data_IF_900533566988
#
_entry.id   IF_900533566988
#
_cell.length_a   1.000
_cell.length_b   1.000
_cell.length_c   1.000
_cell.angle_alpha   90.00
_cell.angle_beta   90.00
_cell.angle_gamma   90.00
#
_symmetry.space_group_name_H-M   'P 1'
#
loop_
_entity.id
_entity.type
_entity.pdbx_description
1 polymer ?
#
# COMPACT_ATOMS: atom_id res chain seq x y z
N UNK A 1 -8.08 26.96 -10.84
CA UNK A 1 -7.22 25.97 -10.99
C UNK A 1 -8.19 24.60 -9.97
N UNK A 2 -7.79 23.43 -11.02
CA UNK A 2 -8.75 22.12 -10.11
C UNK A 2 -7.43 21.45 -9.69
N UNK A 3 -7.84 20.78 -8.44
CA UNK A 3 -6.83 20.56 -7.69
C UNK A 3 -7.60 19.02 -6.95
N UNK A 4 -8.38 18.93 -8.19
CA UNK A 4 -9.02 17.25 -7.82
C UNK A 4 -7.91 16.05 -8.89
N UNK A 5 -8.43 14.83 -7.98
CA UNK A 5 -7.57 13.98 -8.58
C UNK A 5 -8.04 13.30 -10.25
N UNK A 6 -7.83 13.04 -10.93
CA UNK A 6 -8.27 12.33 -12.48
C UNK A 6 -8.91 11.21 -11.83
N UNK A 7 -9.50 10.43 -12.63
CA UNK A 7 -10.13 9.44 -12.57
C UNK A 7 -8.93 8.01 -12.53
N UNK A 8 -7.77 7.94 -12.81
CA UNK A 8 -7.21 6.77 -12.60
C UNK A 8 -6.15 7.37 -11.51
N UNK A 9 -6.01 8.53 -11.11
CA UNK A 9 -5.64 8.35 -10.07
C UNK A 9 -6.34 8.54 -8.35
N UNK A 10 -7.77 8.78 -8.81
CA UNK A 10 -8.41 8.23 -7.65
C UNK A 10 -8.77 6.80 -7.74
N UNK A 11 -8.68 5.77 -8.46
CA UNK A 11 -8.88 4.37 -8.55
C UNK A 11 -7.62 3.58 -8.17
N UNK A 12 -6.13 4.33 -8.57
CA UNK A 12 -5.08 4.13 -7.70
C UNK A 12 -4.88 4.12 -6.27
N UNK A 13 -5.40 5.28 -5.97
CA UNK A 13 -5.16 5.51 -4.59
C UNK A 13 -6.47 4.72 -3.62
N UNK A 14 -7.83 4.35 -4.69
CA UNK A 14 -8.39 3.96 -3.85
C UNK A 14 -8.07 1.87 -3.55
N UNK A 15 -7.19 1.66 -5.10
CA UNK A 15 -6.84 0.08 -4.85
C UNK A 15 -5.41 0.16 -3.75
N UNK A 16 -4.82 1.40 -3.71
CA UNK A 16 -3.99 1.62 -2.11
C UNK A 16 -4.32 1.38 -0.97
N UNK A 17 -5.31 1.94 -0.64
CA UNK A 17 -5.94 2.27 0.71
C UNK A 17 -7.16 1.24 1.07
N UNK A 18 -7.05 0.22 -0.03
CA UNK A 18 -7.53 -0.80 0.01
C UNK A 18 -6.33 -2.35 0.64
N UNK A 19 -5.16 -1.87 0.00
CA UNK A 19 -4.21 -3.16 -0.09
C UNK A 19 -3.84 -2.90 1.58
N UNK A 20 -3.60 -1.51 2.09
CA UNK A 20 -3.14 -1.28 3.09
C UNK A 20 -4.13 -1.57 4.37
N UNK A 21 -5.12 -1.45 4.32
CA UNK A 21 -6.32 -1.85 5.30
C UNK A 21 -6.25 -3.68 5.26
N UNK A 22 -6.02 -4.08 4.15
CA UNK A 22 -5.95 -5.43 4.09
C UNK A 22 -5.04 -6.34 4.79
N UNK A 23 -3.79 -5.74 4.02
CA UNK A 23 -2.57 -6.54 4.18
C UNK A 23 -1.24 -5.83 5.07
N UNK A 24 -1.59 -4.50 5.64
CA UNK A 24 -0.95 -3.23 6.20
C UNK A 24 -1.03 -3.04 7.43
N UNK A 25 -1.71 -3.86 8.61
CA UNK A 25 -2.39 -3.74 9.43
C UNK A 25 -1.55 -3.24 10.80
N UNK A 26 -1.48 -2.67 11.66
CA UNK A 26 -0.48 -1.81 12.31
C UNK A 26 0.06 -2.97 13.16
N UNK A 27 -0.55 -3.95 13.42
CA UNK A 27 0.53 -5.09 13.31
C UNK A 27 1.52 -5.60 13.05
N UNK A 28 0.95 -5.96 11.72
CA UNK A 28 2.15 -6.37 10.60
C UNK A 28 2.72 -5.38 10.29
N UNK A 29 3.04 -4.34 10.68
CA UNK A 29 3.41 -3.20 10.38
C UNK A 29 4.90 -2.85 11.74
N UNK A 30 4.01 -3.25 12.91
CA UNK A 30 5.21 -3.35 13.69
C UNK A 30 6.23 -4.66 13.78
N UNK A 31 5.48 -6.09 13.28
CA UNK A 31 6.39 -6.84 12.77
C UNK A 31 7.29 -7.28 12.04
N UNK A 32 7.09 -6.42 10.98
CA UNK A 32 7.99 -5.87 9.99
C UNK A 32 8.90 -5.01 10.22
N UNK A 33 8.89 -3.87 11.09
CA UNK A 33 9.52 -3.15 11.29
C UNK A 33 10.82 -3.23 12.43
N UNK A 34 10.36 -4.86 13.20
CA UNK A 34 11.13 -5.27 13.82
C UNK A 34 11.99 -6.23 13.15
N UNK A 35 11.53 -6.79 12.12
CA UNK A 35 12.54 -8.17 11.06
C UNK A 35 13.95 -7.26 10.57
N UNK A 36 14.69 -7.96 10.22
CA UNK A 36 16.36 -7.63 9.58
C UNK A 36 16.10 -6.77 8.88
N UNK A 37 14.88 -7.30 7.74
CA UNK A 37 14.29 -6.29 6.45
C UNK A 37 13.34 -4.87 6.95
N UNK A 38 12.99 -5.10 7.32
CA UNK A 38 12.51 -3.36 7.71
C UNK A 38 10.82 -3.65 6.90
N UNK A 39 10.94 -4.62 6.12
CA UNK A 39 9.78 -4.43 4.94
C UNK A 39 9.04 -6.23 4.39
N UNK A 40 8.25 -6.27 4.16
CA UNK A 40 7.43 -7.26 3.36
C UNK A 40 7.82 -7.29 2.10
N UNK A 41 8.72 -8.72 1.63
CA UNK A 41 8.88 -8.76 -0.01
C UNK A 41 7.63 -9.17 -0.50
N UNK A 42 7.22 -9.75 0.24
CA UNK A 42 5.40 -10.08 -1.16
C UNK A 42 4.37 -9.15 -0.82
N UNK A 43 4.43 -7.90 0.41
CA UNK A 43 3.67 -6.83 -0.23
C UNK A 43 4.29 -5.95 -0.75
N UNK A 44 5.90 -5.98 -1.27
CA UNK A 44 6.32 -4.97 -1.96
C UNK A 44 6.24 -6.15 -3.75
N UNK A 45 5.97 -6.95 -3.77
CA UNK A 45 5.74 -7.58 -5.14
C UNK A 45 4.31 -7.58 -5.52
N UNK A 46 3.12 -8.09 -4.45
CA UNK A 46 1.95 -7.03 -4.52
C UNK A 46 1.22 -6.01 -5.04
N UNK A 47 2.45 -4.44 -4.38
CA UNK A 47 2.27 -3.74 -4.72
C UNK A 47 2.64 -3.31 -6.37
N UNK A 48 3.62 -3.91 -6.94
CA UNK A 48 4.13 -4.09 -8.08
C UNK A 48 3.15 -4.71 -9.06
N UNK A 49 2.53 -5.47 -8.89
CA UNK A 49 0.98 -5.56 -9.55
C UNK A 49 0.28 -4.95 -9.48
N UNK A 50 0.02 -3.62 -8.77
CA UNK A 50 -0.82 -2.95 -8.82
C UNK A 50 -1.14 -1.82 -9.78
N UNK A 51 0.46 -1.43 -10.64
CA UNK A 51 0.74 -0.98 -11.49
C UNK A 51 1.45 -1.60 -12.67
#
# INVERSE_FOLDING_TARGET
MDFSLSEEQQLLKDSVQRFVREEYELEARRKLVASDTGYSEENWAKMAELG
#
